data_IF_541093786659
#
_entry.id   IF_541093786659
#
_cell.length_a   1.000
_cell.length_b   1.000
_cell.length_c   1.000
_cell.angle_alpha   90.00
_cell.angle_beta   90.00
_cell.angle_gamma   90.00
#
_symmetry.space_group_name_H-M   'P 1'
#
loop_
_entity.id
_entity.type
_entity.pdbx_description
1 polymer ?
#
# COMPACT_ATOMS: atom_id res chain seq x y z
N UNK A 1 -35.77 3.26 11.72
CA UNK A 1 -35.56 3.56 10.21
C UNK A 1 -35.65 2.83 9.01
N UNK A 2 -36.18 2.80 8.34
CA UNK A 2 -35.53 1.62 7.34
C UNK A 2 -34.88 2.16 5.88
N UNK A 3 -34.28 1.30 5.36
CA UNK A 3 -33.01 1.75 4.19
C UNK A 3 -34.05 2.37 3.18
N UNK A 4 -33.74 3.35 2.81
CA UNK A 4 -34.03 4.14 1.25
C UNK A 4 -34.37 3.59 0.21
N UNK A 5 -35.45 3.60 -0.50
CA UNK A 5 -35.72 2.83 -2.07
C UNK A 5 -34.79 2.58 -2.84
N UNK A 6 -34.10 3.96 -2.89
CA UNK A 6 -33.22 4.37 -4.06
C UNK A 6 -31.93 3.48 -3.31
N UNK A 7 -31.56 3.05 -2.42
CA UNK A 7 -30.62 2.44 -1.92
C UNK A 7 -30.53 1.20 -2.08
N UNK A 8 -31.74 0.37 -1.78
CA UNK A 8 -32.54 -1.18 -2.03
C UNK A 8 -32.25 -1.18 -3.57
N UNK A 9 -32.24 -0.24 -4.60
CA UNK A 9 -33.12 -0.48 -5.96
C UNK A 9 -31.19 -0.55 -6.10
N UNK A 10 -30.21 0.23 -5.61
CA UNK A 10 -28.83 0.40 -6.12
C UNK A 10 -28.04 -0.61 -5.65
N UNK A 11 -28.48 -0.94 -4.36
CA UNK A 11 -27.88 -2.32 -3.64
C UNK A 11 -28.48 -3.83 -5.27
N UNK A 12 -29.61 -3.64 -5.33
CA UNK A 12 -30.42 -4.73 -5.89
C UNK A 12 -29.65 -4.66 -7.38
N UNK A 13 -28.99 -3.76 -7.80
CA UNK A 13 -28.69 -3.54 -9.28
C UNK A 13 -27.18 -3.89 -8.94
N UNK A 14 -26.79 -3.69 -8.02
CA UNK A 14 -25.07 -4.17 -7.60
C UNK A 14 -25.11 -5.55 -7.47
N UNK A 15 -25.59 -6.34 -7.00
CA UNK A 15 -25.25 -7.53 -6.52
C UNK A 15 -26.02 -8.48 -7.79
N UNK A 16 -27.02 -7.97 -8.16
CA UNK A 16 -27.46 -8.61 -9.38
C UNK A 16 -27.46 -8.60 -11.24
N UNK A 17 -27.08 -7.26 -10.97
CA UNK A 17 -26.40 -7.11 -12.73
C UNK A 17 -25.42 -7.65 -12.98
N UNK A 18 -24.41 -7.19 -14.16
CA UNK A 18 -23.72 -7.19 -14.95
C UNK A 18 -22.56 -6.90 -13.69
N UNK A 19 -21.54 -7.96 -13.09
CA UNK A 19 -20.45 -8.45 -12.28
C UNK A 19 -19.22 -8.21 -13.31
N UNK A 20 -19.13 -7.87 -14.32
CA UNK A 20 -17.77 -8.29 -15.35
C UNK A 20 -16.92 -6.88 -14.88
N UNK A 21 -17.45 -5.72 -14.91
CA UNK A 21 -16.43 -4.78 -14.01
C UNK A 21 -15.97 -5.56 -12.89
N UNK A 22 -16.36 -6.07 -11.70
CA UNK A 22 -16.20 -6.53 -10.70
C UNK A 22 -14.83 -7.78 -11.13
N UNK A 23 -15.12 -8.63 -11.66
CA UNK A 23 -13.76 -9.24 -12.37
C UNK A 23 -12.75 -9.01 -12.83
N UNK A 24 -13.15 -7.51 -13.81
CA UNK A 24 -11.85 -6.65 -14.21
C UNK A 24 -11.55 -5.96 -13.10
N UNK A 25 -11.85 -5.51 -12.11
CA UNK A 25 -11.07 -4.90 -11.25
C UNK A 25 -10.28 -5.48 -10.20
N UNK A 26 -10.80 -6.78 -10.27
CA UNK A 26 -10.19 -8.27 -9.29
C UNK A 26 -8.77 -8.29 -9.54
N UNK A 27 -9.13 -8.76 -10.99
CA UNK A 27 -7.47 -8.52 -11.88
C UNK A 27 -6.67 -8.23 -11.66
N UNK A 28 -7.16 -7.05 -11.82
CA UNK A 28 -6.08 -6.06 -11.89
C UNK A 28 -5.54 -5.27 -10.17
N UNK A 29 -6.41 -5.56 -9.11
CA UNK A 29 -5.61 -5.10 -8.10
C UNK A 29 -4.63 -7.03 -7.64
N UNK A 30 -5.19 -8.05 -7.71
CA UNK A 30 -4.59 -9.24 -7.50
C UNK A 30 -2.67 -8.93 -8.87
N UNK A 31 -2.94 -8.87 -9.77
CA UNK A 31 -1.47 -8.45 -10.37
C UNK A 31 -1.09 -7.33 -9.30
N UNK A 32 -1.66 -5.85 -9.55
CA UNK A 32 -0.83 -5.10 -8.39
C UNK A 32 -0.61 -5.59 -7.37
N UNK A 33 -1.21 -5.93 -5.87
CA UNK A 33 -1.00 -6.42 -5.23
C UNK A 33 0.28 -7.61 -5.35
N UNK A 34 0.08 -8.18 -6.23
CA UNK A 34 1.61 -9.03 -6.45
C UNK A 34 2.91 -8.16 -6.80
N UNK A 35 2.94 -7.53 -7.64
CA UNK A 35 4.08 -6.41 -8.02
C UNK A 35 4.09 -5.84 -6.91
N UNK A 36 3.46 -4.90 -6.35
CA UNK A 36 3.83 -4.12 -5.08
C UNK A 36 4.33 -5.00 -4.28
N UNK A 37 4.30 -6.60 -3.59
CA UNK A 37 4.70 -7.31 -2.58
C UNK A 37 6.31 -8.07 -3.33
N UNK A 38 6.63 -7.95 -4.39
CA UNK A 38 7.43 -8.41 -5.04
C UNK A 38 8.68 -7.34 -5.35
N UNK A 39 7.91 -5.51 -5.26
CA UNK A 39 9.03 -4.81 -5.34
C UNK A 39 9.31 -4.22 -4.02
N UNK A 40 8.78 -4.57 -2.38
CA UNK A 40 8.55 -4.22 -1.15
C UNK A 40 9.75 -5.23 -0.65
N UNK A 41 9.11 -6.77 -1.08
CA UNK A 41 10.49 -7.55 -0.66
C UNK A 41 11.39 -7.19 -1.10
N UNK A 42 11.79 -7.32 -2.33
CA UNK A 42 12.80 -6.45 -2.97
C UNK A 42 14.05 -5.29 -2.31
N UNK A 43 13.31 -4.56 -1.30
CA UNK A 43 13.85 -3.87 -0.44
C UNK A 43 15.05 -4.59 0.70
N UNK A 44 15.99 -4.37 0.79
CA UNK A 44 16.66 -4.64 1.81
C UNK A 44 16.09 -4.26 3.23
N UNK A 45 15.60 -4.77 3.97
CA UNK A 45 15.37 -4.68 5.28
C UNK A 45 13.49 -4.50 5.73
N UNK A 46 13.20 -4.87 4.57
CA UNK A 46 11.81 -4.67 4.52
C UNK A 46 11.25 -6.46 4.18
N UNK A 47 10.21 -6.62 5.09
CA UNK A 47 9.44 -7.91 4.95
C UNK A 47 8.23 -8.10 4.69
N UNK A 48 7.02 -8.54 4.04
CA UNK A 48 5.99 -8.62 3.77
C UNK A 48 5.35 -9.82 3.43
N UNK A 49 4.44 -10.00 4.31
CA UNK A 49 3.40 -11.60 3.70
C UNK A 49 2.60 -10.55 2.18
N UNK A 50 2.28 -12.05 1.78
CA UNK A 50 1.59 -11.48 0.76
C UNK A 50 -0.12 -11.20 1.03
N UNK A 51 -0.23 -10.14 -0.15
CA UNK A 51 -1.79 -9.95 0.45
C UNK A 51 -2.67 -11.11 -0.13
N UNK A 52 -3.53 -11.51 0.35
CA UNK A 52 -4.57 -11.99 -0.04
C UNK A 52 -5.93 -11.55 -0.32
N UNK A 53 -6.22 -10.58 -0.16
CA UNK A 53 -7.46 -9.39 -0.42
C UNK A 53 -6.98 -7.82 -0.48
N UNK A 54 -8.11 -7.42 -0.15
CA UNK A 54 -7.78 -5.76 -0.47
C UNK A 54 -7.30 -4.68 -1.03
N UNK A 55 -6.84 -3.99 -0.97
CA UNK A 55 -5.52 -3.44 -1.85
C UNK A 55 -4.73 -2.75 -1.06
N UNK A 56 -4.07 -3.31 -0.48
CA UNK A 56 -3.05 -2.96 0.83
C UNK A 56 -1.93 -4.41 1.17
N UNK A 57 -0.51 -3.69 1.09
CA UNK A 57 0.51 -4.28 1.46
C UNK A 57 0.97 -3.82 2.75
N UNK A 58 1.25 -4.12 3.78
CA UNK A 58 1.70 -3.92 5.52
C UNK A 58 2.76 -4.63 5.60
N UNK A 59 4.09 -4.51 4.92
CA UNK A 59 5.70 -4.70 5.47
C UNK A 59 5.88 -4.04 6.70
N UNK A 60 6.33 -5.18 7.36
CA UNK A 60 7.25 -4.91 8.32
C UNK A 60 8.40 -3.98 7.52
N UNK A 61 8.69 -2.76 7.85
CA UNK A 61 9.98 -1.78 8.13
C UNK A 61 10.75 -1.35 9.06
N UNK A 62 10.63 -2.07 9.65
CA UNK A 62 12.03 -2.58 11.27
C UNK A 62 12.85 -2.36 10.71
N UNK A 63 13.55 -3.18 9.57
CA UNK A 63 14.94 -3.05 9.34
C UNK A 63 15.38 -1.81 8.11
N UNK A 64 14.75 -0.86 8.08
CA UNK A 64 14.89 0.58 7.99
C UNK A 64 15.19 1.43 9.10
N UNK A 65 14.63 1.28 10.39
CA UNK A 65 14.64 2.09 11.35
C UNK A 65 16.47 2.37 12.03
N UNK A 66 16.43 3.41 12.55
CA UNK A 66 18.06 3.65 12.89
C UNK A 66 19.42 3.59 11.59
N UNK A 67 18.63 3.44 10.69
CA UNK A 67 19.73 3.44 9.19
C UNK A 67 19.65 5.04 8.39
N UNK A 68 20.74 5.33 8.01
CA UNK A 68 21.09 6.36 7.57
C UNK A 68 20.43 6.47 6.07
N UNK A 69 19.09 6.95 5.69
CA UNK A 69 18.38 7.14 4.31
C UNK A 69 18.51 8.47 3.89
N UNK A 70 19.04 8.55 2.95
CA UNK A 70 19.22 9.46 2.09
C UNK A 70 19.82 11.30 2.91
N UNK A 71 20.46 11.03 3.93
CA UNK A 71 21.29 11.72 4.88
C UNK A 71 20.38 11.74 6.17
N UNK A 72 19.26 11.36 6.47
CA UNK A 72 18.23 11.23 7.55
C UNK A 72 18.17 9.78 8.33
N UNK A 73 17.77 10.02 9.14
CA UNK A 73 17.79 8.84 10.19
C UNK A 73 16.65 9.10 10.97
N UNK A 74 15.52 7.74 10.59
CA UNK A 74 13.94 7.62 11.20
C UNK A 74 14.06 6.36 12.50
N UNK A 75 13.87 6.72 13.27
CA UNK A 75 13.72 5.99 14.88
C UNK A 75 12.52 5.01 14.76
N UNK A 76 11.17 5.43 14.06
CA UNK A 76 9.94 5.13 14.36
C UNK A 76 9.08 4.90 12.88
N UNK A 77 8.22 4.15 12.71
CA UNK A 77 7.36 4.37 11.50
C UNK A 77 6.88 5.29 11.21
N UNK A 78 7.05 6.23 11.58
CA UNK A 78 5.75 7.41 11.63
C UNK A 78 6.84 8.56 11.25
N UNK A 79 8.07 8.97 12.02
CA UNK A 79 9.11 9.52 11.16
C UNK A 79 9.81 8.71 10.09
N UNK A 80 9.74 7.79 9.77
CA UNK A 80 10.06 7.34 8.01
C UNK A 80 9.15 7.93 7.18
N UNK A 81 7.44 7.75 7.94
CA UNK A 81 6.78 8.11 6.54
C UNK A 81 6.87 9.21 6.30
N UNK A 82 7.23 10.47 7.22
CA UNK A 82 7.57 11.53 7.05
C UNK A 82 8.80 12.20 5.78
N UNK A 83 9.76 11.24 6.45
CA UNK A 83 11.01 11.01 5.51
C UNK A 83 10.91 10.96 4.17
N UNK A 84 10.13 9.66 3.90
CA UNK A 84 10.16 9.23 2.45
C UNK A 84 9.14 9.90 1.92
N UNK A 85 8.17 11.10 2.02
CA UNK A 85 7.24 11.33 1.97
C UNK A 85 8.11 12.90 1.21
N UNK A 86 8.76 13.71 2.40
CA UNK A 86 9.69 14.30 2.04
C UNK A 86 10.56 14.23 0.59
N UNK A 87 11.42 13.24 0.84
CA UNK A 87 12.53 13.05 -0.47
C UNK A 87 11.88 12.14 -1.62
N UNK A 88 11.41 10.95 -1.13
CA UNK A 88 10.75 10.33 -2.56
C UNK A 88 9.59 10.40 -3.06
N UNK A 89 8.27 11.56 -2.14
CA UNK A 89 7.76 12.31 -2.87
C UNK A 89 6.29 10.71 -3.20
N UNK A 90 6.69 9.75 -1.98
CA UNK A 90 5.84 8.72 -2.04
C UNK A 90 5.06 8.69 -0.37
N UNK A 91 3.82 8.45 -0.67
CA UNK A 91 2.96 8.46 0.27
C UNK A 91 2.77 7.62 1.28
N UNK A 92 2.75 6.59 2.16
CA UNK A 92 2.06 5.54 3.16
C UNK A 92 1.64 6.19 4.40
N UNK A 93 0.72 4.86 5.38
CA UNK A 93 0.47 5.18 6.28
C UNK A 93 1.31 4.42 7.51
N UNK A 94 1.77 4.87 8.54
CA UNK A 94 2.69 4.53 9.24
C UNK A 94 1.68 3.37 10.25
N UNK A 95 2.52 2.32 10.80
CA UNK A 95 1.68 1.25 11.05
C UNK A 95 0.90 1.79 12.90
N UNK A 96 1.77 2.84 13.59
CA UNK A 96 1.16 3.06 14.48
C UNK A 96 -0.34 3.82 14.64
N UNK A 97 -0.68 3.87 13.29
CA UNK A 97 -2.09 4.14 13.11
C UNK A 97 -2.98 3.29 13.17
N UNK A 98 -2.35 2.25 13.16
CA UNK A 98 -3.03 0.67 14.00
C UNK A 98 -2.64 -0.07 14.57
N UNK A 99 -2.23 0.23 15.60
CA UNK A 99 -1.77 -0.42 16.79
C UNK A 99 -0.20 -1.25 16.06
N UNK A 100 0.28 -0.93 15.34
CA UNK A 100 1.47 -2.28 14.83
C UNK A 100 2.66 -1.08 14.59
N UNK A 101 3.37 -0.45 15.73
CA UNK A 101 4.61 0.05 15.43
C UNK A 101 5.94 -0.89 14.68
N UNK A 102 6.87 0.11 13.92
CA UNK A 102 7.80 -0.81 13.00
C UNK A 102 6.78 -1.73 11.80
N UNK A 103 5.63 -0.88 10.78
CA UNK A 103 4.89 -1.74 10.05
C UNK A 103 4.63 -0.23 9.42
N UNK A 104 4.32 -0.45 7.59
CA UNK A 104 3.85 0.41 6.88
C UNK A 104 2.59 -0.03 6.15
N UNK A 105 1.41 0.76 5.98
CA UNK A 105 0.52 0.49 4.79
C UNK A 105 0.90 1.38 3.97
N UNK A 106 0.83 0.69 3.14
CA UNK A 106 0.89 0.87 1.44
C UNK A 106 -0.51 0.52 0.40
N UNK A 107 -1.20 1.52 -0.22
CA UNK A 107 -1.92 0.77 -0.85
C UNK A 107 -1.35 0.93 -2.22
N UNK A 108 -2.12 -0.39 -3.09
CA UNK A 108 -1.82 -0.56 -4.85
C UNK A 108 -3.68 -0.04 -5.11
N UNK A 109 -4.20 0.54 -4.79
CA UNK A 109 -5.67 1.03 -5.40
C UNK A 109 -5.13 2.07 -6.40
N UNK A 110 -4.18 2.38 -7.43
CA UNK A 110 -3.69 3.60 -7.90
C UNK A 110 -3.02 2.92 -9.16
N UNK A 111 -2.80 3.48 -10.48
CA UNK A 111 -2.41 3.33 -11.63
C UNK A 111 -0.90 2.27 -11.94
N UNK A 112 -1.08 1.74 -12.46
CA UNK A 112 0.19 0.34 -12.84
C UNK A 112 1.35 1.96 -12.47
N UNK A 113 1.46 2.66 -13.44
CA UNK A 113 2.76 3.12 -13.62
C UNK A 113 3.25 4.02 -12.20
N UNK A 114 2.01 4.65 -11.64
CA UNK A 114 2.45 5.55 -10.44
C UNK A 114 2.66 4.68 -9.58
N UNK A 115 2.05 2.98 -9.44
CA UNK A 115 3.02 1.95 -8.94
C UNK A 115 3.95 1.85 -8.96
N UNK A 116 4.41 1.69 -9.97
CA UNK A 116 5.99 1.35 -10.11
C UNK A 116 6.69 2.30 -9.89
N UNK A 117 6.29 3.39 -10.72
CA UNK A 117 7.73 4.56 -10.08
C UNK A 117 7.64 5.00 -8.95
N UNK A 118 6.76 4.63 -8.12
CA UNK A 118 6.76 5.57 -6.45
C UNK A 118 7.38 3.91 -5.57
N UNK A 119 7.62 3.01 -6.56
CA UNK A 119 8.40 1.76 -5.68
C UNK A 119 10.07 1.83 -5.99
N UNK A 120 9.70 2.45 -6.71
CA UNK A 120 11.53 2.49 -7.59
C UNK A 120 11.84 4.13 -6.62
N UNK A 121 11.30 4.68 -6.48
CA UNK A 121 11.38 5.90 -5.58
C UNK A 121 12.15 5.25 -4.32
N UNK A 122 10.98 4.70 -3.71
CA UNK A 122 11.27 4.33 -2.28
C UNK A 122 12.70 3.21 -2.26
N UNK A 123 12.66 2.21 -3.39
CA UNK A 123 13.70 1.46 -3.40
C UNK A 123 15.45 2.03 -3.56
N UNK A 124 15.30 3.38 -4.65
CA UNK A 124 16.46 3.88 -4.48
C UNK A 124 16.77 4.57 -3.52
N UNK A 125 16.00 5.40 -2.70
CA UNK A 125 15.92 6.18 -1.14
C UNK A 125 17.03 5.22 -0.53
N UNK A 126 16.31 4.38 -0.08
CA UNK A 126 16.55 2.79 0.91
C UNK A 126 18.20 2.75 0.34
N UNK A 127 18.57 2.68 -0.78
CA UNK A 127 19.48 2.00 -1.40
C UNK A 127 20.57 2.72 -1.41
N UNK A 128 20.46 4.09 -1.43
CA UNK A 128 21.50 5.35 -1.68
C UNK A 128 21.35 5.77 -2.98
#
# INVERSE_FOLDING_TARGET
SNVSNVAQIAALEAVSGDLSAVAMMRESFERRGTLMHKMLTAIPGVTCMEPQGAFYCFPNVRGLLGRDIGGKTATNSMELADLVLDVAKVAFVPGEAFGAPGYARFSFALGDDDLVEGMERLATLVRG
#
